data_IF_912366984849
#
_entry.id   IF_912366984849
#
_cell.length_a   1.000
_cell.length_b   1.000
_cell.length_c   1.000
_cell.angle_alpha   90.00
_cell.angle_beta   90.00
_cell.angle_gamma   90.00
#
_symmetry.space_group_name_H-M   'P 1'
#
loop_
_entity.id
_entity.type
_entity.pdbx_description
1 polymer ?
#
# COMPACT_ATOMS: atom_id res chain seq x y z
N UNK A 1 6.44 1.55 -9.22
CA UNK A 1 5.18 2.66 -8.14
C UNK A 1 4.04 2.13 -9.43
N UNK A 2 3.66 3.02 -10.44
CA UNK A 2 2.56 2.94 -11.43
C UNK A 2 1.96 1.38 -11.50
N UNK A 3 2.76 0.21 -11.66
CA UNK A 3 1.64 -0.88 -11.70
C UNK A 3 1.02 -1.16 -10.31
N UNK A 4 1.44 -0.82 -9.05
CA UNK A 4 0.94 -0.93 -7.94
C UNK A 4 -0.28 -0.70 -7.71
N UNK A 5 -0.51 0.76 -8.02
CA UNK A 5 -1.47 2.14 -8.28
C UNK A 5 -2.76 1.22 -9.25
N UNK A 6 -1.85 0.76 -10.30
CA UNK A 6 -2.84 0.32 -11.11
C UNK A 6 -3.78 -1.11 -10.52
N UNK A 7 -2.45 -1.92 -10.06
CA UNK A 7 -3.21 -3.33 -9.48
C UNK A 7 -4.38 -3.11 -8.45
N UNK A 8 -4.20 -1.96 -7.44
CA UNK A 8 -5.10 -1.98 -6.39
C UNK A 8 -6.20 -0.90 -7.24
N UNK A 9 -6.06 0.20 -8.01
CA UNK A 9 -6.94 0.81 -8.60
C UNK A 9 -8.15 -0.85 -9.21
N UNK A 10 -7.27 -1.47 -9.69
CA UNK A 10 -7.93 -2.14 -10.90
C UNK A 10 -8.70 -3.36 -9.56
N UNK A 11 -8.37 -3.34 -8.62
CA UNK A 11 -9.25 -3.98 -7.41
C UNK A 11 -10.14 -3.33 -6.86
N UNK A 12 -10.17 -2.19 -6.63
CA UNK A 12 -10.85 -0.49 -5.65
C UNK A 12 -10.84 0.44 -6.31
N UNK A 13 -11.78 0.23 -7.26
CA UNK A 13 -11.40 1.87 -7.76
C UNK A 13 -11.29 3.17 -7.30
N UNK A 14 -12.05 3.25 -6.21
CA UNK A 14 -11.18 4.57 -5.33
C UNK A 14 -10.24 4.26 -4.40
N UNK A 15 -9.41 3.50 -4.67
CA UNK A 15 -7.96 3.28 -3.67
C UNK A 15 -7.03 4.66 -4.00
N UNK A 16 -6.90 5.15 -3.01
CA UNK A 16 -5.74 5.78 -2.62
C UNK A 16 -4.94 5.35 -2.29
N UNK A 17 -3.16 5.80 -3.08
CA UNK A 17 -2.16 5.35 -2.30
C UNK A 17 -1.30 6.03 -1.98
N UNK A 18 -0.72 6.03 -0.71
CA UNK A 18 0.40 6.37 -0.07
C UNK A 18 1.54 5.32 0.00
N UNK A 19 2.54 6.21 0.44
CA UNK A 19 4.03 5.67 0.84
C UNK A 19 4.65 6.46 1.90
N UNK A 20 4.79 5.68 2.61
CA UNK A 20 5.69 5.84 4.18
C UNK A 20 7.10 5.35 4.46
N UNK A 21 7.38 5.36 5.89
CA UNK A 21 8.33 3.97 6.29
C UNK A 21 10.03 4.70 5.96
N UNK A 22 10.89 4.02 6.02
CA UNK A 22 12.23 3.98 6.66
C UNK A 22 13.03 4.98 5.25
N UNK A 23 12.35 4.27 4.19
CA UNK A 23 13.33 5.01 2.79
C UNK A 23 12.57 6.79 3.00
N UNK A 24 11.43 7.02 3.00
CA UNK A 24 11.17 8.53 2.95
C UNK A 24 11.65 9.47 4.37
N UNK A 25 12.24 8.30 4.83
CA UNK A 25 12.79 9.23 5.99
C UNK A 25 14.76 9.53 5.89
N UNK A 26 15.34 8.40 4.70
CA UNK A 26 16.91 8.11 4.33
C UNK A 26 17.24 7.17 5.11
N UNK A 27 16.71 6.45 6.49
CA UNK A 27 16.96 6.05 7.17
C UNK A 27 17.14 4.25 7.07
N UNK A 28 17.06 3.50 5.79
CA UNK A 28 16.65 2.20 5.12
C UNK A 28 17.91 1.24 5.77
N UNK A 29 17.70 0.55 6.53
CA UNK A 29 18.07 -1.00 7.09
C UNK A 29 17.39 -2.34 6.77
N UNK A 30 17.56 -2.81 6.04
CA UNK A 30 17.15 -4.16 5.76
C UNK A 30 15.82 -4.58 4.40
N UNK A 31 15.28 -5.77 4.69
CA UNK A 31 14.35 -6.33 3.25
C UNK A 31 13.61 -6.08 2.67
N UNK A 32 12.66 -4.82 3.71
CA UNK A 32 11.23 -4.32 3.27
C UNK A 32 11.53 -3.11 3.64
N UNK A 33 12.06 -2.47 2.35
CA UNK A 33 12.15 -0.36 2.70
C UNK A 33 11.17 0.31 2.01
N UNK A 34 9.86 0.12 1.84
CA UNK A 34 8.85 1.06 1.31
C UNK A 34 7.42 0.56 1.97
N UNK A 35 6.81 0.99 2.53
CA UNK A 35 5.52 1.10 3.28
C UNK A 35 4.42 1.72 2.18
N UNK A 36 3.63 0.98 1.72
CA UNK A 36 2.54 1.23 0.58
C UNK A 36 1.53 1.39 1.79
N UNK A 37 0.77 2.40 1.73
CA UNK A 37 -0.39 2.33 2.74
C UNK A 37 -1.50 2.44 1.32
N UNK A 38 -2.65 1.54 0.99
CA UNK A 38 -3.58 1.59 0.42
C UNK A 38 -5.04 1.39 1.22
N UNK A 39 -5.81 2.89 0.83
CA UNK A 39 -6.52 2.95 1.50
C UNK A 39 -8.07 3.12 0.41
N UNK A 40 -9.19 2.26 0.44
CA UNK A 40 -10.52 2.37 0.21
C UNK A 40 -11.82 1.98 1.39
N UNK A 41 -12.88 2.47 0.40
CA UNK A 41 -13.97 2.17 1.79
C UNK A 41 -14.39 0.95 1.38
N UNK A 42 -13.79 0.13 0.62
CA UNK A 42 -13.97 -2.21 0.21
C UNK A 42 -13.01 -2.39 0.46
N UNK A 43 -12.42 -1.89 1.84
CA UNK A 43 -11.12 -2.98 2.43
C UNK A 43 -11.99 -3.78 3.39
N UNK A 44 -11.86 -4.57 3.61
CA UNK A 44 -12.62 -5.73 4.37
C UNK A 44 -12.19 -5.71 5.20
N UNK A 45 -12.49 -6.14 6.96
CA UNK A 45 -12.52 -6.40 8.20
C UNK A 45 -11.37 -7.57 8.47
N UNK A 46 -11.70 -8.54 7.72
CA UNK A 46 -11.23 -10.22 7.54
C UNK A 46 -9.57 -10.34 7.44
N UNK A 47 -8.99 -10.44 8.15
CA UNK A 47 -7.39 -10.46 7.80
C UNK A 47 -7.38 -11.70 6.59
N UNK A 48 -7.69 -12.59 6.66
CA UNK A 48 -8.00 -13.40 5.70
C UNK A 48 -7.74 -12.90 4.30
N UNK A 49 -8.82 -12.09 4.29
CA UNK A 49 -9.45 -10.94 2.25
C UNK A 49 -8.79 -10.14 2.50
N UNK A 50 -8.14 -9.68 3.37
CA UNK A 50 -6.48 -8.58 3.19
C UNK A 50 -5.63 -9.23 3.02
N UNK A 51 -5.16 -10.31 3.66
CA UNK A 51 -4.11 -11.22 3.11
C UNK A 51 -3.92 -11.38 1.22
N UNK A 52 -5.58 -11.98 0.58
CA UNK A 52 -6.04 -12.31 -0.75
C UNK A 52 -5.71 -11.10 -1.81
N UNK A 53 -5.92 -9.84 -0.74
CA UNK A 53 -5.94 -8.24 -1.61
C UNK A 53 -4.82 -8.08 -2.18
N UNK A 54 -3.74 -8.48 -0.87
CA UNK A 54 -2.12 -8.02 -0.85
C UNK A 54 -1.70 -9.06 -2.31
N UNK A 55 -1.92 -10.11 -2.10
CA UNK A 55 -1.41 -11.48 -2.96
C UNK A 55 -1.70 -10.85 -4.13
N UNK A 56 -3.12 -10.59 -4.82
CA UNK A 56 -3.34 -9.90 -5.96
C UNK A 56 -2.50 -9.17 -6.52
N UNK A 57 -2.12 -7.70 -5.74
CA UNK A 57 -2.05 -6.86 -5.76
C UNK A 57 -0.51 -7.02 -6.45
N UNK A 58 0.33 -7.96 -5.86
CA UNK A 58 1.52 -8.59 -5.97
C UNK A 58 1.53 -8.99 -7.48
N UNK A 59 0.73 -10.05 -7.50
CA UNK A 59 0.98 -11.05 -8.86
C UNK A 59 0.20 -9.82 -10.03
N UNK A 60 -1.02 -8.96 -10.05
CA UNK A 60 -0.81 -8.00 -11.02
C UNK A 60 0.18 -6.95 -10.99
N UNK A 61 0.83 -6.51 -10.40
CA UNK A 61 1.75 -5.73 -10.15
C UNK A 61 3.32 -6.34 -10.75
N UNK A 62 3.50 -7.30 -10.89
CA UNK A 62 4.32 -7.81 -11.75
C UNK A 62 5.44 -8.00 -10.98
N UNK A 63 5.40 -7.74 -9.59
CA UNK A 63 6.78 -7.77 -8.60
C UNK A 63 7.30 -8.80 -8.56
N UNK A 64 8.83 -8.80 -8.39
CA UNK A 64 9.48 -9.87 -8.22
C UNK A 64 9.55 -10.11 -6.76
N UNK A 65 9.34 -11.35 -6.65
CA UNK A 65 9.30 -12.46 -4.70
C UNK A 65 10.04 -11.52 -3.77
N UNK A 66 11.09 -10.94 -4.11
CA UNK A 66 11.72 -10.06 -2.98
C UNK A 66 11.77 -8.99 -3.27
N UNK A 67 10.13 -8.48 -3.13
CA UNK A 67 9.83 -7.09 -3.63
C UNK A 67 10.16 -6.23 -2.32
N UNK A 68 10.91 -5.08 -2.06
CA UNK A 68 11.29 -4.13 -0.70
C UNK A 68 9.59 -3.26 -0.78
N UNK A 69 8.62 -3.88 -1.07
CA UNK A 69 7.43 -3.39 -0.37
C UNK A 69 6.53 -4.07 -0.16
N UNK A 70 6.29 -3.09 1.48
CA UNK A 70 5.10 -3.69 2.52
C UNK A 70 3.81 -3.33 2.38
N UNK A 71 2.97 -4.21 1.91
CA UNK A 71 1.64 -3.26 1.67
C UNK A 71 0.72 -3.19 3.07
N UNK A 72 0.14 -2.37 3.06
CA UNK A 72 -0.40 -1.86 4.67
C UNK A 72 -2.15 -1.43 3.91
N UNK A 73 -3.20 -1.56 4.61
CA UNK A 73 -4.35 -2.08 4.36
C UNK A 73 -5.10 -1.17 4.93
N UNK A 74 -5.78 -0.35 4.34
CA UNK A 74 -7.04 0.71 5.96
C UNK A 74 -8.52 1.36 4.67
N UNK A 75 -9.36 0.85 5.38
CA UNK A 75 -10.25 1.56 5.45
C UNK A 75 -10.59 2.72 5.91
N UNK A 76 -11.51 4.09 5.73
CA UNK A 76 -11.89 5.17 6.23
C UNK A 76 -11.69 5.52 7.63
N UNK A 77 -11.93 4.80 8.70
CA UNK A 77 -12.11 4.21 9.83
C UNK A 77 -10.66 4.81 10.37
N UNK A 78 -9.59 3.30 9.96
CA UNK A 78 -8.62 2.74 10.30
C UNK A 78 -7.14 4.01 9.55
N UNK A 79 -7.97 4.63 8.58
CA UNK A 79 -6.74 5.88 7.90
C UNK A 79 -6.86 6.69 8.83
N UNK A 80 -7.63 7.40 9.92
CA UNK A 80 -7.12 8.17 10.73
C UNK A 80 -5.93 7.73 11.48
N UNK A 81 -5.88 6.53 11.67
CA UNK A 81 -4.01 6.48 12.30
C UNK A 81 -3.34 6.82 11.73
N UNK A 82 -3.23 6.60 10.04
CA UNK A 82 -2.16 6.74 9.11
C UNK A 82 -1.67 8.05 9.22
N UNK A 83 -2.66 8.88 8.89
CA UNK A 83 -2.76 10.30 8.65
C UNK A 83 -2.02 11.00 10.09
N UNK A 84 -1.07 10.47 10.89
CA UNK A 84 -0.64 11.16 12.27
C UNK A 84 0.86 10.77 11.68
N UNK A 85 1.27 9.48 10.66
CA UNK A 85 2.52 10.10 10.11
C UNK A 85 2.55 11.08 9.34
N UNK A 86 3.81 11.45 9.86
CA UNK A 86 4.44 13.01 9.18
C UNK A 86 4.70 13.03 7.62
N UNK A 87 5.44 11.64 7.45
CA UNK A 87 6.12 11.70 6.34
C UNK A 87 5.15 10.81 5.57
N UNK A 88 3.96 10.35 5.31
CA UNK A 88 2.81 10.10 4.38
C UNK A 88 3.07 11.09 3.47
N UNK A 89 3.41 10.29 2.48
CA UNK A 89 2.90 11.25 0.99
C UNK A 89 1.93 10.43 0.11
N UNK A 90 1.46 11.23 -0.59
CA UNK A 90 0.02 10.59 -1.89
C UNK A 90 0.70 10.38 -2.50
N UNK A 91 0.72 8.99 -3.42
CA UNK A 91 1.14 8.99 -4.59
C UNK A 91 0.03 8.91 -5.89
N UNK A 92 0.12 9.83 -6.42
CA UNK A 92 -0.84 10.46 -8.06
C UNK A 92 -0.19 9.47 -8.70
N UNK A 93 -0.91 8.98 -9.66
CA UNK A 93 -0.65 8.28 -11.21
C UNK A 93 -0.58 9.79 -12.13
N UNK A 94 0.49 10.00 -12.12
CA UNK A 94 1.09 11.04 -13.31
C UNK A 94 0.43 10.60 -14.69
#
# INVERSE_FOLDING_TARGET
MPKIAEAAKTLMPDARIYIFGSIVKGEAVGGSDIDVLIISKDIPKSNIERAKIKIKIEEFSKLPSHSPFEFHLANEEEMKWYLKIKELKEYKLI
#
